data_IF_120873585769
#
_entry.id   IF_120873585769
#
_cell.length_a   1.000
_cell.length_b   1.000
_cell.length_c   1.000
_cell.angle_alpha   90.00
_cell.angle_beta   90.00
_cell.angle_gamma   90.00
#
_symmetry.space_group_name_H-M   'P 1'
#
loop_
_entity.id
_entity.type
_entity.pdbx_description
1 polymer ?
#
# COMPACT_ATOMS: atom_id res chain seq x y z
N UNK A 1 20.47 -28.53 46.97
CA UNK A 1 20.12 -29.58 47.19
C UNK A 1 18.40 -29.92 47.07
N UNK A 2 18.32 -31.00 46.26
CA UNK A 2 17.29 -31.74 45.80
C UNK A 2 16.52 -30.78 44.60
N UNK A 3 15.78 -31.09 43.43
CA UNK A 3 15.69 -32.75 42.81
C UNK A 3 15.32 -32.47 41.40
N UNK A 4 15.58 -33.06 40.37
CA UNK A 4 14.98 -33.78 39.11
C UNK A 4 13.80 -34.78 38.93
N UNK A 5 12.81 -34.07 38.34
CA UNK A 5 12.22 -35.01 38.16
C UNK A 5 12.15 -35.11 36.82
N UNK A 6 12.62 -36.41 35.74
CA UNK A 6 12.40 -36.74 34.65
C UNK A 6 10.79 -37.57 34.59
N UNK A 7 9.93 -37.47 33.69
CA UNK A 7 8.93 -38.55 33.09
C UNK A 7 9.01 -38.99 31.76
N UNK A 8 9.60 -40.15 31.73
CA UNK A 8 9.75 -40.59 30.25
C UNK A 8 8.74 -42.19 30.19
N UNK A 9 7.60 -41.83 29.10
CA UNK A 9 6.91 -42.79 29.35
C UNK A 9 6.75 -43.08 27.40
N UNK A 10 7.02 -44.56 27.53
CA UNK A 10 7.20 -45.34 26.57
C UNK A 10 5.68 -45.95 25.57
N UNK A 11 6.07 -45.94 24.51
CA UNK A 11 6.26 -47.27 23.23
C UNK A 11 4.41 -47.80 23.21
N UNK A 12 3.67 -48.21 22.69
CA UNK A 12 3.58 -49.10 22.03
C UNK A 12 3.34 -49.37 20.56
N UNK A 13 3.92 -50.26 20.18
CA UNK A 13 3.44 -51.02 18.35
C UNK A 13 2.36 -51.80 18.15
N UNK A 14 2.03 -51.75 17.50
CA UNK A 14 1.09 -53.00 17.03
C UNK A 14 0.86 -52.53 15.38
N UNK A 15 1.02 -53.60 14.99
CA UNK A 15 1.07 -53.76 13.25
C UNK A 15 0.39 -54.38 12.37
N UNK A 16 0.56 -53.80 11.09
CA UNK A 16 0.17 -54.64 9.51
C UNK A 16 -1.22 -55.76 9.96
N UNK A 17 -1.99 -54.73 8.93
CA UNK A 17 -2.59 -55.81 7.51
C UNK A 17 -2.65 -55.10 6.36
N UNK A 18 -2.54 -56.14 5.56
CA UNK A 18 -2.35 -55.63 3.90
C UNK A 18 -3.63 -56.20 3.69
N UNK A 19 -4.17 -55.54 2.53
CA UNK A 19 -4.99 -55.71 1.95
C UNK A 19 -5.26 -55.34 0.11
N UNK A 20 -4.69 -56.02 -0.56
CA UNK A 20 -4.47 -55.64 -2.18
C UNK A 20 -6.00 -55.45 -2.78
N UNK A 21 -6.64 -54.74 -3.44
CA UNK A 21 -7.61 -54.87 -4.40
C UNK A 21 -7.47 -53.69 -5.41
N UNK A 22 -7.20 -53.71 -6.74
CA UNK A 22 -8.07 -53.29 -7.57
C UNK A 22 -7.43 -51.93 -7.97
N UNK A 23 -6.60 -51.35 -9.21
CA UNK A 23 -6.72 -50.47 -10.32
C UNK A 23 -8.16 -49.86 -10.73
N UNK A 24 -8.66 -48.71 -10.61
CA UNK A 24 -9.31 -47.82 -11.82
C UNK A 24 -8.83 -46.80 -11.92
N UNK A 25 -8.30 -46.41 -12.85
CA UNK A 25 -7.69 -45.50 -13.17
C UNK A 25 -9.21 -44.46 -13.88
N UNK A 26 -10.16 -43.44 -13.37
CA UNK A 26 -10.79 -42.50 -13.74
C UNK A 26 -9.94 -41.51 -14.01
N UNK A 27 -9.56 -40.13 -14.61
CA UNK A 27 -8.83 -39.36 -14.87
C UNK A 27 -9.70 -38.38 -15.14
N UNK A 28 -9.53 -37.94 -13.58
CA UNK A 28 -10.13 -36.69 -13.04
C UNK A 28 -9.62 -35.42 -13.87
N UNK A 29 -10.76 -34.56 -15.23
CA UNK A 29 -10.07 -33.74 -15.43
C UNK A 29 -10.33 -32.59 -14.23
N UNK A 30 -9.15 -31.90 -13.76
CA UNK A 30 -8.80 -30.71 -13.46
C UNK A 30 -9.45 -29.71 -13.97
N UNK A 31 -10.61 -28.84 -13.97
CA UNK A 31 -11.18 -28.03 -14.17
C UNK A 31 -10.93 -26.82 -13.62
N UNK A 32 -9.69 -26.18 -13.80
CA UNK A 32 -9.60 -24.64 -12.58
C UNK A 32 -10.67 -23.83 -13.15
N UNK A 33 -11.42 -23.97 -12.14
CA UNK A 33 -12.43 -22.95 -11.94
C UNK A 33 -11.74 -21.37 -11.99
N UNK A 34 -11.72 -20.76 -13.23
CA UNK A 34 -11.56 -19.41 -13.31
C UNK A 34 -12.82 -18.58 -12.54
N UNK A 35 -11.86 -18.07 -11.29
CA UNK A 35 -13.12 -17.35 -10.69
C UNK A 35 -13.26 -16.11 -11.17
N UNK A 36 -14.64 -15.62 -11.89
CA UNK A 36 -15.24 -14.54 -12.73
C UNK A 36 -14.89 -13.54 -11.15
N UNK A 37 -14.12 -11.93 -11.68
CA UNK A 37 -13.78 -11.13 -10.50
C UNK A 37 -15.13 -10.97 -10.56
N UNK A 38 -15.61 -10.27 -8.88
CA UNK A 38 -16.46 -10.06 -8.50
C UNK A 38 -17.24 -9.17 -9.01
N UNK A 39 -18.92 -8.67 -9.68
CA UNK A 39 -19.22 -7.63 -10.00
C UNK A 39 -19.07 -6.18 -9.16
N UNK A 40 -18.42 -6.10 -8.30
CA UNK A 40 -17.97 -5.27 -7.13
C UNK A 40 -16.15 -4.65 -7.32
N UNK A 41 -15.70 -5.50 -8.00
CA UNK A 41 -14.50 -5.28 -8.97
C UNK A 41 -14.86 -4.74 -10.32
N UNK A 42 -15.52 -5.15 -11.02
CA UNK A 42 -16.24 -4.35 -11.81
C UNK A 42 -16.36 -3.12 -11.87
N UNK A 43 -17.25 -2.77 -11.25
CA UNK A 43 -18.25 -1.50 -10.83
C UNK A 43 -16.99 -0.35 -10.28
N UNK A 44 -16.31 -0.58 -9.46
CA UNK A 44 -15.01 -0.04 -8.62
C UNK A 44 -13.84 0.57 -10.06
N UNK A 45 -13.62 -0.78 -11.15
CA UNK A 45 -12.58 -0.21 -11.99
C UNK A 45 -13.08 0.79 -12.52
N UNK A 46 -14.50 0.56 -12.99
CA UNK A 46 -15.19 1.29 -13.91
C UNK A 46 -15.49 2.83 -13.30
N UNK A 47 -15.68 2.97 -11.87
CA UNK A 47 -15.34 4.45 -11.12
C UNK A 47 -13.66 4.69 -11.30
N UNK A 48 -12.69 4.25 -11.90
CA UNK A 48 -11.94 4.76 -11.42
C UNK A 48 -11.45 5.08 -13.05
N UNK A 49 -11.92 5.37 -13.85
CA UNK A 49 -11.86 6.10 -15.34
C UNK A 49 -12.16 7.68 -15.42
N UNK A 50 -10.95 8.35 -14.53
CA UNK A 50 -11.24 9.51 -14.69
C UNK A 50 -10.37 10.33 -14.35
N UNK A 51 -9.17 9.93 -13.39
CA UNK A 51 -7.92 10.38 -13.09
C UNK A 51 -6.97 11.06 -14.33
N UNK A 52 -7.07 12.41 -14.20
CA UNK A 52 -6.33 13.29 -15.53
C UNK A 52 -4.50 12.64 -15.41
N UNK A 53 -4.13 12.37 -16.35
CA UNK A 53 -3.10 11.81 -17.41
C UNK A 53 -2.91 10.49 -16.22
N UNK A 54 -3.58 9.65 -15.88
CA UNK A 54 -3.19 8.36 -15.42
C UNK A 54 -4.24 7.29 -16.62
N UNK A 55 -3.41 7.22 -17.64
CA UNK A 55 -3.59 5.71 -18.44
C UNK A 55 -3.08 4.90 -18.24
N UNK A 56 -3.67 3.44 -17.41
CA UNK A 56 -3.42 2.29 -17.63
C UNK A 56 -4.80 1.21 -16.81
N UNK A 57 -4.57 -0.16 -16.56
CA UNK A 57 -5.22 -1.08 -15.65
C UNK A 57 -4.75 -0.56 -14.58
N UNK A 58 -6.33 0.01 -13.91
CA UNK A 58 -6.27 0.29 -12.44
C UNK A 58 -6.66 -1.24 -11.86
N UNK A 59 -6.11 -1.47 -10.74
CA UNK A 59 -6.26 -3.01 -9.53
C UNK A 59 -6.64 -2.25 -8.33
N UNK A 60 -8.15 -2.88 -7.67
CA UNK A 60 -8.40 -2.54 -6.22
C UNK A 60 -7.79 -3.79 -5.28
N UNK A 61 -6.85 -3.66 -4.08
CA UNK A 61 -6.35 -4.49 -3.34
C UNK A 61 -7.63 -4.22 -2.05
N UNK A 62 -7.93 -5.42 -1.50
CA UNK A 62 -8.62 -4.84 -0.44
C UNK A 62 -10.12 -4.24 -0.74
N UNK A 63 -10.86 -4.51 -2.19
CA UNK A 63 -11.89 -3.47 -2.45
C UNK A 63 -13.06 -3.61 -1.27
N UNK A 64 -13.28 -4.69 -0.67
CA UNK A 64 -14.06 -4.96 0.43
C UNK A 64 -14.28 -4.24 1.76
N UNK A 65 -12.35 -4.01 1.97
CA UNK A 65 -12.73 -3.22 2.93
C UNK A 65 -12.92 -1.69 2.80
N UNK A 66 -13.46 -1.13 1.71
CA UNK A 66 -13.64 0.28 1.40
C UNK A 66 -14.09 0.51 0.40
N UNK A 67 -14.37 1.78 0.10
CA UNK A 67 -15.48 2.51 -1.11
C UNK A 67 -13.95 3.29 -1.53
N UNK A 68 -13.94 3.08 -3.14
CA UNK A 68 -12.96 4.14 -3.91
C UNK A 68 -13.96 4.58 -5.11
N UNK A 69 -14.13 6.22 -5.31
CA UNK A 69 -14.54 6.71 -6.19
C UNK A 69 -14.05 8.17 -6.98
N UNK A 70 -14.10 8.35 -8.26
CA UNK A 70 -13.11 9.77 -8.59
C UNK A 70 -14.95 10.46 -8.96
N UNK A 71 -14.50 11.93 -8.42
CA UNK A 71 -15.50 12.63 -9.28
C UNK A 71 -14.65 14.15 -9.18
N UNK A 72 -15.04 14.63 -10.37
CA UNK A 72 -14.53 16.03 -10.66
C UNK A 72 -12.94 15.96 -10.60
N UNK A 73 -12.16 14.90 -10.57
CA UNK A 73 -10.59 14.62 -10.75
C UNK A 73 -10.15 14.08 -9.25
N UNK A 74 -10.80 14.64 -8.28
CA UNK A 74 -11.23 13.58 -7.37
C UNK A 74 -10.81 12.29 -7.23
N UNK A 75 -9.99 11.86 -6.35
CA UNK A 75 -10.18 10.24 -6.19
C UNK A 75 -10.51 10.46 -4.70
N UNK A 76 -11.53 9.77 -4.11
CA UNK A 76 -12.06 9.76 -2.38
C UNK A 76 -11.52 7.95 -2.63
N UNK A 77 -11.29 7.76 -1.26
CA UNK A 77 -11.18 6.34 -0.60
C UNK A 77 -11.77 6.31 0.37
N UNK A 78 -12.38 5.78 0.97
CA UNK A 78 -13.47 5.87 2.43
C UNK A 78 -13.03 4.00 2.95
N UNK A 79 -12.35 3.94 4.15
CA UNK A 79 -12.03 2.47 4.30
C UNK A 79 -12.76 2.40 5.60
N UNK A 80 -13.17 0.86 5.58
CA UNK A 80 -14.47 0.62 7.11
C UNK A 80 -12.69 0.92 8.21
N UNK A 81 -14.08 0.51 9.03
CA UNK A 81 -13.13 0.40 10.78
C UNK A 81 -12.02 -0.57 10.51
N UNK A 82 -11.57 -0.44 11.19
CA UNK A 82 -10.27 -1.43 11.42
C UNK A 82 -9.51 -2.12 10.12
N UNK A 83 -8.79 -0.86 9.45
CA UNK A 83 -8.04 -1.17 8.36
C UNK A 83 -6.66 -0.53 8.69
N UNK A 84 -5.80 -1.30 8.41
CA UNK A 84 -4.32 -0.85 8.49
C UNK A 84 -2.94 -1.22 7.06
N UNK A 85 -2.09 -1.00 7.43
CA UNK A 85 -1.14 -1.68 6.11
C UNK A 85 0.18 -1.17 7.10
N UNK A 86 0.90 -2.55 8.11
CA UNK A 86 1.72 -2.37 8.82
C UNK A 86 1.93 -3.36 9.88
N UNK A 87 3.34 -4.03 9.46
CA UNK A 87 3.43 -5.12 10.12
C UNK A 87 5.02 -4.55 11.20
N UNK A 88 4.54 -4.52 12.25
CA UNK A 88 5.04 -4.49 13.76
C UNK A 88 6.65 -5.19 13.92
N UNK A 89 7.77 -4.05 14.10
CA UNK A 89 9.28 -4.68 14.06
C UNK A 89 9.62 -5.75 14.97
N UNK A 90 8.49 -5.68 16.20
CA UNK A 90 8.22 -6.95 16.99
C UNK A 90 7.54 -7.96 17.04
N UNK A 91 6.74 -8.08 16.08
CA UNK A 91 6.12 -9.24 15.52
C UNK A 91 4.72 -9.09 16.19
N UNK A 92 4.45 -8.38 16.83
CA UNK A 92 3.15 -7.97 17.62
C UNK A 92 1.99 -7.82 16.70
N UNK A 93 2.44 -7.18 15.75
CA UNK A 93 0.79 -7.28 15.03
C UNK A 93 0.95 -6.58 13.20
N UNK A 94 0.44 -7.58 12.93
CA UNK A 94 0.92 -7.68 11.52
C UNK A 94 -0.27 -7.51 10.87
N UNK A 95 -1.21 -6.46 10.16
CA UNK A 95 -1.90 -5.95 9.18
C UNK A 95 -2.09 -5.33 7.28
N UNK A 96 -2.14 -5.84 7.38
CA UNK A 96 -2.59 -6.10 5.31
C UNK A 96 -4.31 -6.00 4.88
N UNK A 97 -4.72 -5.27 5.09
CA UNK A 97 -6.05 -5.18 4.37
C UNK A 97 -6.21 -3.58 4.37
N UNK A 98 -5.57 -2.61 4.22
CA UNK A 98 -6.51 -1.51 3.85
C UNK A 98 -6.66 -1.36 2.37
N UNK A 99 -7.43 -0.51 1.76
CA UNK A 99 -7.78 -0.59 0.17
C UNK A 99 -6.97 -0.24 -0.08
N UNK A 100 -6.35 -0.21 -1.40
CA UNK A 100 -5.21 0.10 -2.11
C UNK A 100 -6.05 0.30 -3.44
N UNK A 101 -6.31 1.31 -4.26
CA UNK A 101 -6.07 1.75 -5.23
C UNK A 101 -4.59 1.50 -6.25
N UNK A 102 -4.45 0.97 -7.11
CA UNK A 102 -2.95 0.96 -7.96
C UNK A 102 -3.22 0.94 -9.42
N UNK A 103 -1.81 0.98 -9.83
CA UNK A 103 -1.37 1.05 -11.05
C UNK A 103 -0.29 0.51 -11.25
N UNK A 104 0.11 -0.23 -12.45
CA UNK A 104 1.74 -0.76 -12.62
C UNK A 104 2.10 0.50 -13.43
N UNK A 105 3.25 0.93 -13.03
CA UNK A 105 4.22 2.42 -13.89
C UNK A 105 5.17 1.38 -14.49
N UNK A 106 5.40 1.87 -15.60
CA UNK A 106 6.68 1.24 -16.51
C UNK A 106 7.87 2.46 -16.06
N UNK A 107 8.84 1.71 -15.89
CA UNK A 107 10.02 2.58 -16.13
C UNK A 107 10.04 3.17 -15.20
N UNK A 108 11.48 4.92 -14.86
CA UNK A 108 11.35 5.73 -14.37
C UNK A 108 9.92 6.68 -14.36
N UNK A 109 9.51 7.00 -12.66
CA UNK A 109 8.27 7.69 -12.76
C UNK A 109 8.27 8.55 -11.29
N UNK A 110 7.56 9.63 -11.50
CA UNK A 110 7.16 10.37 -10.57
C UNK A 110 5.44 10.84 -10.29
N UNK A 111 5.04 10.12 -8.95
CA UNK A 111 3.70 10.94 -8.81
C UNK A 111 3.53 11.98 -7.98
N UNK A 112 2.74 12.87 -7.87
CA UNK A 112 2.49 13.72 -6.71
C UNK A 112 0.94 13.89 -6.79
N UNK A 113 0.10 13.83 -5.49
CA UNK A 113 -1.03 14.37 -5.38
C UNK A 113 -0.60 14.99 -4.31
N UNK A 114 -2.53 16.09 -3.91
CA UNK A 114 -2.40 16.98 -3.02
C UNK A 114 -3.77 15.62 -2.29
N UNK A 115 -3.15 15.53 -0.85
CA UNK A 115 -3.87 14.18 -0.29
C UNK A 115 -4.09 15.34 0.76
N UNK A 116 -5.66 15.20 1.47
CA UNK A 116 -6.61 15.95 2.26
C UNK A 116 -7.41 14.83 3.04
N UNK A 117 -6.91 15.03 4.38
CA UNK A 117 -7.90 14.03 5.21
C UNK A 117 -8.72 15.19 6.51
N UNK A 118 -9.69 14.52 7.20
CA UNK A 118 -9.95 15.17 8.61
C UNK A 118 -9.40 14.08 9.56
N UNK A 119 -8.45 14.09 9.89
CA UNK A 119 -7.38 13.00 11.21
C UNK A 119 -7.55 13.40 12.17
N UNK A 120 -9.17 12.44 12.26
CA UNK A 120 -9.49 12.33 14.18
C UNK A 120 -8.73 11.82 14.89
N UNK A 121 -8.65 10.45 14.25
CA UNK A 121 -8.13 9.68 15.67
C UNK A 121 -6.76 9.36 15.31
N UNK A 122 -5.93 8.78 16.56
CA UNK A 122 -4.77 8.07 15.89
C UNK A 122 -4.69 7.10 14.81
N UNK A 123 -4.03 7.25 13.55
CA UNK A 123 -3.67 6.38 12.58
C UNK A 123 -4.86 6.45 11.62
N UNK A 124 -5.62 7.12 11.79
CA UNK A 124 -6.11 7.91 10.33
C UNK A 124 -5.12 8.07 9.55
N UNK A 125 -5.00 7.28 8.18
CA UNK A 125 -4.31 7.55 7.93
C UNK A 125 -4.30 8.02 6.13
N UNK A 126 -4.24 8.46 5.41
CA UNK A 126 -3.87 8.82 3.70
C UNK A 126 -2.71 8.99 3.21
N UNK A 127 -2.61 8.77 2.27
CA UNK A 127 -1.25 7.71 1.61
C UNK A 127 -1.05 7.70 -0.53
N UNK A 128 0.61 7.69 -0.77
CA UNK A 128 0.91 7.24 -1.50
C UNK A 128 1.00 6.14 -1.18
N UNK A 129 1.20 5.02 -1.79
CA UNK A 129 1.66 3.07 -1.64
C UNK A 129 2.11 2.71 -2.54
N UNK A 130 3.78 2.26 -2.78
CA UNK A 130 4.27 1.33 -3.49
C UNK A 130 4.20 0.00 -2.78
N UNK A 131 3.41 -0.51 -4.21
CA UNK A 131 2.94 -2.32 -2.91
C UNK A 131 3.52 -3.69 -4.07
N UNK A 132 4.44 -4.19 -3.90
CA UNK A 132 4.87 -5.37 -4.45
C UNK A 132 3.79 -6.17 -3.49
N UNK A 133 3.71 -6.92 -2.85
CA UNK A 133 3.25 -7.88 -2.12
C UNK A 133 2.98 -7.51 -0.82
N UNK A 134 2.58 -8.67 -0.07
CA UNK A 134 1.72 -8.09 1.82
C UNK A 134 3.08 -8.24 2.57
N UNK A 135 4.55 -8.82 2.05
CA UNK A 135 5.92 -8.28 3.14
C UNK A 135 6.75 -7.42 2.07
N UNK A 136 6.28 -6.60 0.84
CA UNK A 136 7.14 -5.38 0.34
C UNK A 136 6.33 -4.49 -0.17
N UNK A 137 6.59 -3.60 0.53
CA UNK A 137 5.72 -2.21 0.37
C UNK A 137 6.38 -1.23 0.99
N UNK A 138 5.58 0.33 0.34
CA UNK A 138 6.46 1.55 0.79
C UNK A 138 5.01 2.51 0.66
N UNK A 139 5.11 2.85 2.05
CA UNK A 139 3.57 4.45 2.03
C UNK A 139 4.51 5.35 2.27
N UNK A 140 3.80 6.68 1.76
CA UNK A 140 4.28 8.02 2.17
C UNK A 140 2.78 8.58 2.86
N UNK A 141 2.74 8.76 3.99
CA UNK A 141 1.48 9.12 4.55
C UNK A 141 1.16 10.37 5.17
N UNK A 142 -0.09 10.94 5.34
CA UNK A 142 -0.16 11.77 5.58
C UNK A 142 -1.40 10.85 6.82
N UNK A 143 -0.82 11.39 8.02
CA UNK A 143 -1.37 10.98 9.09
C UNK A 143 -1.40 11.28 10.31
N UNK A 144 -2.12 10.97 11.54
CA UNK A 144 -2.62 11.28 12.48
C UNK A 144 -1.93 10.65 13.29
N UNK A 145 -0.73 10.82 13.84
CA UNK A 145 0.51 10.23 14.68
C UNK A 145 0.17 9.87 15.78
N UNK A 146 1.21 9.24 16.64
CA UNK A 146 0.60 8.40 18.10
C UNK A 146 0.82 9.62 19.04
N UNK A 147 1.49 10.78 18.38
CA UNK A 147 1.21 12.06 19.08
C UNK A 147 0.22 13.16 19.02
N UNK A 148 -0.80 12.41 18.45
CA UNK A 148 -2.22 13.19 17.81
C UNK A 148 -1.48 14.54 17.20
N UNK A 149 -1.27 14.32 16.49
CA UNK A 149 -0.43 15.29 15.61
C UNK A 149 -0.33 15.14 13.73
N UNK A 150 -1.21 15.96 12.95
CA UNK A 150 -1.52 15.62 11.75
C UNK A 150 0.39 15.74 11.54
N UNK A 151 1.37 14.59 10.83
CA UNK A 151 2.49 13.87 10.26
C UNK A 151 2.72 13.44 8.80
N UNK A 152 3.54 13.87 8.32
CA UNK A 152 4.04 12.92 6.99
C UNK A 152 5.19 11.84 7.41
N UNK A 153 4.47 11.06 7.51
CA UNK A 153 5.51 9.78 8.21
C UNK A 153 5.30 8.88 7.01
N UNK A 154 6.81 8.17 6.88
CA UNK A 154 7.24 6.97 5.53
C UNK A 154 7.13 6.00 6.43
N UNK A 155 7.10 5.38 6.09
CA UNK A 155 7.06 3.54 5.70
C UNK A 155 7.43 2.62 4.81
N UNK A 156 8.98 1.89 4.91
CA UNK A 156 9.47 1.09 4.11
C UNK A 156 9.79 -0.24 4.62
N UNK A 157 8.39 -1.56 4.17
CA UNK A 157 8.28 -2.81 4.55
C UNK A 157 9.10 -3.65 4.07
N UNK A 158 9.91 -4.17 4.03
CA UNK A 158 10.47 -5.28 3.87
C UNK A 158 10.81 -6.75 4.94
N UNK A 159 9.63 -7.10 5.03
CA UNK A 159 8.86 -8.40 6.07
C UNK A 159 8.43 -7.56 7.68
N UNK A 160 9.57 -6.50 7.59
CA UNK A 160 8.96 -5.91 8.77
C UNK A 160 9.13 -4.26 8.18
N UNK A 161 7.91 -3.40 8.75
CA UNK A 161 8.32 -1.95 8.70
C UNK A 161 9.01 -1.03 9.75
N UNK A 162 9.62 -0.40 8.68
CA UNK A 162 10.66 0.87 9.33
C UNK A 162 9.88 2.09 9.01
N UNK A 163 9.57 2.57 9.71
CA UNK A 163 8.94 3.76 9.75
C UNK A 163 9.65 5.05 10.84
N UNK A 164 9.50 6.37 10.17
CA UNK A 164 9.85 7.41 10.46
C UNK A 164 8.67 8.25 10.64
N UNK A 165 8.74 9.01 11.50
CA UNK A 165 7.93 10.80 11.60
C UNK A 165 8.87 11.52 10.83
N UNK A 166 8.58 12.65 9.84
CA UNK A 166 9.08 13.38 9.60
C UNK A 166 8.08 14.62 9.90
N UNK A 167 8.04 15.73 9.17
CA UNK A 167 7.51 17.00 9.72
C UNK A 167 5.78 16.77 9.83
N UNK A 168 5.67 17.77 10.72
CA UNK A 168 3.95 18.24 11.53
C UNK A 168 3.42 19.07 10.65
N UNK A 169 1.97 19.05 10.25
CA UNK A 169 1.41 19.56 8.76
C UNK A 169 0.15 20.01 9.57
N UNK A 170 0.35 21.49 9.64
CA UNK A 170 -0.64 22.24 10.55
C UNK A 170 -2.01 22.85 9.64
N UNK A 171 -1.87 22.20 8.69
CA UNK A 171 -2.83 21.89 7.31
C UNK A 171 -4.17 20.96 7.27
N UNK A 172 -5.14 20.77 6.93
CA UNK A 172 -5.97 19.86 6.28
C UNK A 172 -5.10 19.26 5.14
N UNK A 173 -4.45 19.38 5.01
CA UNK A 173 -4.05 18.66 3.55
C UNK A 173 -2.29 19.04 3.59
N UNK A 174 -1.21 17.84 2.65
CA UNK A 174 -0.32 18.11 2.38
C UNK A 174 -0.24 17.35 1.16
N UNK A 175 1.34 17.96 -0.06
CA UNK A 175 1.28 17.86 -1.48
C UNK A 175 2.19 16.41 -0.47
N UNK A 176 1.71 15.34 -1.71
CA UNK A 176 3.02 14.35 -1.23
C UNK A 176 3.40 13.24 -2.81
N UNK A 177 4.57 13.53 -2.92
CA UNK A 177 5.56 12.78 -4.38
C UNK A 177 5.89 11.45 -3.74
N UNK A 178 5.88 10.63 -4.87
CA UNK A 178 7.10 9.88 -4.52
C UNK A 178 7.35 9.34 -6.04
N UNK A 179 9.09 9.09 -6.16
CA UNK A 179 9.67 9.15 -7.29
C UNK A 179 10.38 7.84 -7.42
N UNK A 180 10.47 7.16 -8.53
CA UNK A 180 11.54 6.01 -8.96
C UNK A 180 12.25 6.34 -10.14
N UNK A 181 13.70 6.00 -10.02
CA UNK A 181 14.89 5.95 -10.98
C UNK A 181 15.69 4.38 -10.91
N UNK A 182 15.46 3.77 -11.88
CA UNK A 182 15.99 2.36 -11.60
C UNK A 182 15.71 1.45 -10.64
N UNK A 183 16.15 1.13 -9.78
CA UNK A 183 16.00 0.44 -8.30
C UNK A 183 15.70 2.12 -7.13
N UNK A 184 16.07 3.31 -7.97
CA UNK A 184 16.42 3.81 -6.33
C UNK A 184 14.68 4.73 -6.18
N UNK A 185 14.04 5.01 -5.01
CA UNK A 185 12.99 5.60 -4.76
C UNK A 185 13.59 6.75 -3.75
N UNK A 186 12.32 7.68 -3.76
CA UNK A 186 12.73 9.38 -3.14
C UNK A 186 11.07 8.95 -2.84
N UNK A 187 10.59 9.92 -1.71
CA UNK A 187 9.44 10.49 -0.83
C UNK A 187 9.73 11.58 -0.87
N UNK A 188 8.75 12.42 -1.26
CA UNK A 188 8.91 14.02 -0.65
C UNK A 188 7.65 14.24 -0.65
N UNK A 189 7.92 15.34 0.17
CA UNK A 189 6.30 16.59 0.53
C UNK A 189 6.61 17.94 0.75
N UNK A 190 5.55 18.50 0.04
CA UNK A 190 5.34 19.95 0.24
C UNK A 190 3.98 20.33 0.81
N UNK A 191 4.32 21.81 1.73
CA UNK A 191 3.10 22.66 2.49
C UNK A 191 2.64 22.97 1.23
N UNK A 192 2.88 23.98 0.30
CA UNK A 192 2.56 24.75 -0.60
C UNK A 192 2.77 24.06 -2.35
N UNK A 193 2.62 23.11 -2.40
CA UNK A 193 3.12 21.90 -4.30
C UNK A 193 3.85 22.92 -4.71
N UNK A 194 5.14 23.76 -4.30
CA UNK A 194 5.90 24.25 -4.69
C UNK A 194 7.25 23.78 -3.91
N UNK A 195 7.78 24.28 -2.72
CA UNK A 195 8.76 23.81 -1.98
C UNK A 195 8.60 22.64 -1.44
N UNK A 196 9.48 21.49 -2.19
CA UNK A 196 9.30 20.04 -1.71
C UNK A 196 10.99 20.15 -0.93
N UNK A 197 10.32 18.75 -0.05
CA UNK A 197 11.34 18.21 0.71
C UNK A 197 11.54 17.22 0.85
N UNK A 198 12.54 16.25 0.88
CA UNK A 198 12.83 14.94 0.96
C UNK A 198 12.46 13.98 2.77
N UNK A 199 11.35 13.63 2.25
CA UNK A 199 10.97 12.48 3.43
C UNK A 199 12.47 11.31 3.76
N UNK A 200 12.09 10.64 2.65
CA UNK A 200 13.14 9.22 2.40
C UNK A 200 13.72 9.09 0.96
N UNK A 201 14.80 8.18 1.14
CA UNK A 201 14.94 7.88 -0.04
C UNK A 201 16.01 6.50 0.38
N UNK A 202 15.70 5.60 -0.49
CA UNK A 202 15.79 3.83 0.14
C UNK A 202 15.65 3.23 -1.42
N UNK A 203 15.77 2.05 -1.16
CA UNK A 203 15.58 0.73 -2.15
C UNK A 203 14.54 -0.26 -2.18
N UNK A 204 13.84 -0.76 -2.73
CA UNK A 204 12.99 -1.94 -3.17
C UNK A 204 13.86 -2.96 -3.39
N UNK A 205 13.03 -4.45 -2.72
CA UNK A 205 13.88 -5.54 -3.65
C UNK A 205 14.25 -5.57 -5.43
N UNK A 206 15.01 -5.61 -6.07
CA UNK A 206 14.49 -4.97 -8.14
C UNK A 206 13.51 -6.26 -8.79
N UNK A 207 13.40 -7.62 -8.28
CA UNK A 207 12.80 -8.34 -8.59
C UNK A 207 11.10 -7.95 -8.00
N UNK A 208 10.72 -7.25 -7.33
CA UNK A 208 9.36 -7.06 -7.15
C UNK A 208 8.88 -5.90 -8.45
N UNK A 209 7.50 -6.82 -8.94
CA UNK A 209 6.66 -6.08 -9.79
C UNK A 209 5.67 -5.48 -8.98
N UNK A 210 6.31 -3.70 -8.99
CA UNK A 210 5.47 -3.06 -7.80
C UNK A 210 4.48 -2.22 -8.38
N UNK A 211 3.38 -1.86 -7.86
CA UNK A 211 2.35 -1.17 -8.21
C UNK A 211 2.54 -0.04 -7.16
N UNK A 212 2.06 1.01 -8.15
CA UNK A 212 1.65 2.65 -7.49
C UNK A 212 0.54 3.08 -7.38
N UNK A 213 0.45 3.79 -6.42
CA UNK A 213 -1.60 4.45 -6.13
C UNK A 213 -1.43 4.86 -4.67
N UNK A 214 -3.00 4.77 -4.43
CA UNK A 214 -3.17 5.35 -3.72
C UNK A 214 -3.77 4.41 -2.47
N UNK A 215 -3.63 4.68 -0.84
CA UNK A 215 -4.65 3.94 0.34
C UNK A 215 -4.82 4.76 0.80
N UNK A 216 -6.56 4.60 2.12
CA UNK A 216 -6.42 5.19 3.18
C UNK A 216 -7.03 4.03 4.00
N UNK A 217 -6.21 4.15 5.46
CA UNK A 217 -7.07 3.49 6.60
C UNK A 217 -7.39 3.81 7.94
N UNK A 218 -7.78 3.28 8.64
CA UNK A 218 -8.49 3.96 10.31
C UNK A 218 -8.05 2.60 11.01
N UNK A 219 -7.23 2.72 12.20
CA UNK A 219 -7.44 1.99 13.10
C UNK A 219 -9.03 2.04 13.97
N UNK A 220 -9.60 3.15 14.22
CA UNK A 220 -10.82 3.47 14.85
C UNK A 220 -12.15 2.82 14.25
N UNK A 221 -13.23 2.96 15.11
CA UNK A 221 -14.58 2.55 14.41
C UNK A 221 -15.35 3.76 14.47
N UNK A 222 -14.76 4.64 14.18
CA UNK A 222 -15.10 6.21 13.25
C UNK A 222 -15.21 5.78 11.70
N UNK A 223 -16.16 6.28 10.95
CA UNK A 223 -16.04 6.69 9.46
C UNK A 223 -14.56 7.56 9.23
N UNK A 224 -13.93 7.07 8.07
CA UNK A 224 -12.81 8.13 7.51
C UNK A 224 -12.89 8.40 6.22
N UNK A 225 -12.31 9.37 5.61
CA UNK A 225 -12.15 9.15 4.24
C UNK A 225 -11.31 10.52 3.78
N UNK A 226 -10.35 9.91 2.96
CA UNK A 226 -8.89 10.73 2.10
C UNK A 226 -9.55 11.24 0.76
N UNK A 227 -8.92 12.58 0.21
CA UNK A 227 -9.32 12.48 -0.79
C UNK A 227 -7.85 12.89 -1.28
N UNK A 228 -8.10 12.61 -2.89
CA UNK A 228 -6.70 12.90 -3.85
C UNK A 228 -6.86 13.54 -4.67
N UNK A 229 -6.51 14.86 -5.01
CA UNK A 229 -6.31 15.74 -6.30
C UNK A 229 -5.16 16.37 -6.42
N UNK A 230 -5.43 16.74 -7.70
CA UNK A 230 -4.13 17.68 -8.38
C UNK A 230 -3.01 16.73 -8.84
N UNK A 231 -3.51 15.42 -9.06
CA UNK A 231 -3.36 14.06 -9.17
C UNK A 231 -1.72 14.23 -10.63
N UNK A 232 -0.74 14.36 -10.56
CA UNK A 232 0.09 14.54 -11.51
C UNK A 232 0.73 12.81 -11.82
N UNK A 233 1.12 12.14 -12.62
CA UNK A 233 2.13 11.22 -13.14
C UNK A 233 2.69 11.70 -14.20
N UNK A 234 3.98 11.30 -14.00
CA UNK A 234 5.38 11.65 -15.06
C UNK A 234 5.67 10.74 -15.50
N UNK A 235 6.22 9.90 -16.66
CA UNK A 235 6.65 8.05 -16.77
C UNK A 235 8.65 9.09 -16.83
N UNK A 236 8.77 9.47 -15.82
CA UNK A 236 10.36 10.03 -15.46
C UNK A 236 10.42 10.59 -14.52
N UNK A 237 11.99 9.98 -14.16
CA UNK A 237 12.55 10.63 -12.94
C UNK A 237 12.61 12.14 -12.82
N UNK A 238 13.13 13.00 -11.10
CA UNK A 238 13.72 14.00 -11.16
C UNK A 238 15.08 13.32 -11.26
N UNK A 239 15.59 14.49 -12.02
CA UNK A 239 17.08 14.71 -12.55
C UNK A 239 18.21 14.39 -11.08
N UNK A 240 17.67 14.87 -9.54
CA UNK A 240 18.38 14.66 -8.56
C UNK A 240 17.46 14.10 -8.00
N UNK A 241 17.40 12.44 -7.06
CA UNK A 241 16.29 12.07 -6.34
C UNK A 241 16.20 12.51 -5.05
N UNK A 242 17.11 13.20 -4.79
CA UNK A 242 17.00 14.00 -3.25
C UNK A 242 16.41 15.30 -3.53
N UNK A 243 16.05 15.94 -4.54
CA UNK A 243 15.70 17.66 -5.40
C UNK A 243 14.39 17.25 -5.81
N UNK A 244 12.80 17.43 -5.71
CA UNK A 244 12.33 17.55 -6.33
C UNK A 244 11.85 18.92 -6.06
N UNK A 245 11.84 19.24 -7.55
CA UNK A 245 11.71 20.78 -7.62
C UNK A 245 9.63 21.09 -8.80
N UNK A 246 9.37 22.32 -8.47
CA UNK A 246 8.27 22.28 -9.34
C UNK A 246 8.14 22.11 -11.03
N UNK A 247 9.36 22.14 -11.11
CA UNK A 247 9.52 21.89 -12.65
C UNK A 247 9.71 20.41 -12.95
N UNK A 248 9.77 19.75 -12.53
CA UNK A 248 9.75 18.14 -12.27
C UNK A 248 8.61 18.07 -12.23
N UNK A 249 7.23 18.56 -11.82
CA UNK A 249 6.01 17.99 -11.93
C UNK A 249 5.12 19.03 -12.92
N UNK A 250 5.43 20.17 -13.47
CA UNK A 250 4.85 21.05 -14.33
C UNK A 250 4.53 19.74 -15.61
N UNK A 251 3.58 19.89 -15.86
CA UNK A 251 3.08 18.69 -16.98
C UNK A 251 3.88 19.69 -18.66
N UNK A 252 4.36 20.92 -18.46
CA UNK A 252 4.84 21.43 -19.97
C UNK A 252 6.70 20.83 -20.08
N UNK A 253 5.83 19.67 -20.99
CA UNK A 253 7.72 19.39 -21.73
C UNK A 253 7.77 20.52 -22.60
N UNK A 254 8.81 20.70 -22.07
CA UNK A 254 9.69 22.32 -22.99
C UNK A 254 10.30 21.15 -24.19
N UNK A 255 9.86 20.96 -25.42
CA UNK A 255 9.91 20.59 -26.48
C UNK A 255 10.98 21.01 -26.91
#
# INVERSE_FOLDING_TARGET
MHVIRTVVCKTHFNALILSLFGTALLGASLATAQVAPSSTDAAQKTALIGLPNLSGEWSVVNGEKGSASVRSGVLRIAPVPHTNLFHSPDDGFVVVNAPMVLFAPEGDFTLKAKVSAQLVNVYDVAALVLYGDDKHWAKLCFENSALQEATVVTVVTRERSDDANSETVASPFVYLAIARKGNEYSMHFSRDGQQWRLARHFQLPPELKLRLGFTAHTDSNRQFAADFSEVVYRPIAPLNMRQLNAADLSGLIAR
#
